data_IF_624259394622
#
_entry.id   IF_624259394622
#
_cell.length_a   1.000
_cell.length_b   1.000
_cell.length_c   1.000
_cell.angle_alpha   90.00
_cell.angle_beta   90.00
_cell.angle_gamma   90.00
#
_symmetry.space_group_name_H-M   'P 1'
#
loop_
_entity.id
_entity.type
_entity.pdbx_description
1 polymer ?
#
# COMPACT_ATOMS: atom_id res chain seq x y z
N UNK A 1 -16.05 36.29 31.33
CA UNK A 1 -15.29 35.38 32.21
C UNK A 1 -15.39 33.93 31.88
N UNK A 2 -16.95 33.38 32.46
CA UNK A 2 -16.95 32.15 31.38
C UNK A 2 -16.88 31.66 30.30
N UNK A 3 -17.40 32.22 29.51
CA UNK A 3 -17.91 32.43 28.46
C UNK A 3 -16.49 32.00 27.27
N UNK A 4 -15.71 32.92 27.67
CA UNK A 4 -14.19 32.71 26.91
C UNK A 4 -13.62 30.92 27.38
N UNK A 5 -13.36 31.12 28.18
CA UNK A 5 -12.93 29.80 28.81
C UNK A 5 -13.82 28.29 28.25
N UNK A 6 -14.80 28.47 28.09
CA UNK A 6 -15.45 27.60 27.32
C UNK A 6 -15.28 27.52 25.66
N UNK A 7 -15.24 28.62 25.07
CA UNK A 7 -14.52 29.17 24.00
C UNK A 7 -13.04 28.35 23.51
N UNK A 8 -12.74 28.78 24.25
CA UNK A 8 -10.95 27.93 24.46
C UNK A 8 -11.00 26.83 24.20
N UNK A 9 -11.41 26.02 25.37
CA UNK A 9 -11.58 24.50 25.30
C UNK A 9 -12.45 23.73 24.07
N UNK A 10 -13.14 24.22 22.95
CA UNK A 10 -13.66 24.02 22.24
C UNK A 10 -13.07 24.12 21.01
N UNK A 11 -12.52 24.94 20.60
CA UNK A 11 -11.02 25.21 20.12
C UNK A 11 -9.91 24.26 20.16
N UNK A 12 -9.35 24.05 21.62
CA UNK A 12 -8.50 23.33 21.59
C UNK A 12 -8.93 21.68 21.33
N UNK A 13 -10.04 21.24 21.49
CA UNK A 13 -10.16 19.38 20.77
C UNK A 13 -10.25 19.78 19.56
N UNK A 14 -10.97 21.21 18.83
CA UNK A 14 -11.02 20.87 17.14
C UNK A 14 -9.51 21.09 16.69
N UNK A 15 -8.62 21.47 17.31
CA UNK A 15 -7.28 21.95 16.86
C UNK A 15 -6.50 20.38 16.99
N UNK A 16 -6.51 19.44 18.13
CA UNK A 16 -5.85 17.74 18.29
C UNK A 16 -6.28 16.90 16.91
N UNK A 17 -7.52 17.43 16.56
CA UNK A 17 -8.46 16.79 15.15
C UNK A 17 -7.05 17.46 13.73
N UNK A 18 -6.80 18.03 13.81
CA UNK A 18 -5.63 18.43 12.67
C UNK A 18 -4.01 17.99 12.51
N UNK A 19 -3.99 16.99 13.87
CA UNK A 19 -2.60 16.63 14.73
C UNK A 19 -2.67 14.95 14.38
N UNK A 20 -3.65 14.08 14.44
CA UNK A 20 -3.59 12.85 14.16
C UNK A 20 -3.91 12.50 12.28
N UNK A 21 -2.92 12.61 11.69
CA UNK A 21 -2.88 11.77 10.54
C UNK A 21 -3.54 10.23 10.45
N UNK A 22 -4.33 10.43 9.90
CA UNK A 22 -4.98 8.51 9.65
C UNK A 22 -3.88 7.44 9.93
N UNK A 23 -3.58 6.41 10.24
CA UNK A 23 -2.67 5.48 10.12
C UNK A 23 -3.65 4.61 9.02
N UNK A 24 -3.50 4.52 7.74
CA UNK A 24 -4.20 3.61 7.22
C UNK A 24 -3.22 2.31 7.20
N UNK A 25 -3.95 1.19 6.86
CA UNK A 25 -3.20 -0.73 6.61
C UNK A 25 -2.37 -0.84 5.42
N UNK A 26 -1.86 -1.83 5.45
CA UNK A 26 -1.16 -2.02 4.15
C UNK A 26 -2.53 -2.62 3.45
N UNK A 27 -3.42 -3.48 4.47
CA UNK A 27 -5.12 -3.56 3.40
C UNK A 27 -5.20 -2.34 2.57
N UNK A 28 -5.69 -1.67 3.09
CA UNK A 28 -6.07 -0.07 2.55
C UNK A 28 -5.33 0.31 1.60
N UNK A 29 -4.20 0.65 1.32
CA UNK A 29 -3.14 0.85 0.60
C UNK A 29 -3.50 0.02 -1.19
N UNK A 30 -3.03 -1.39 -0.24
CA UNK A 30 -3.42 -2.34 -1.72
C UNK A 30 -4.86 -2.36 -2.27
N UNK A 31 -5.97 -1.71 -1.65
CA UNK A 31 -7.40 -1.53 -1.99
C UNK A 31 -7.24 -0.64 -2.95
N UNK A 32 -6.55 0.49 -2.63
CA UNK A 32 -7.29 1.83 -3.39
C UNK A 32 -5.36 2.81 -3.50
N UNK A 33 -5.51 2.02 -4.95
CA UNK A 33 -4.43 3.17 -6.18
C UNK A 33 -4.19 4.40 -6.06
N UNK A 34 -5.07 5.46 -5.45
CA UNK A 34 -5.02 6.69 -5.47
C UNK A 34 -4.15 7.08 -4.08
N UNK A 35 -4.96 6.57 -3.16
CA UNK A 35 -4.75 7.12 -1.77
C UNK A 35 -3.18 6.29 -1.70
N UNK A 36 -2.44 5.29 -2.37
CA UNK A 36 -0.97 4.41 -2.69
C UNK A 36 -0.71 5.54 -3.35
N UNK A 37 -0.32 6.30 -4.40
CA UNK A 37 0.26 7.13 -4.74
C UNK A 37 0.55 8.46 -4.49
N UNK A 38 -0.50 8.74 -3.80
CA UNK A 38 -0.93 9.99 -2.67
C UNK A 38 0.24 10.25 -1.51
N UNK A 39 0.42 9.15 -1.26
CA UNK A 39 0.92 8.48 0.07
C UNK A 39 2.82 8.29 -0.81
N UNK A 40 2.63 7.24 -1.12
CA UNK A 40 3.72 7.33 -2.16
C UNK A 40 4.81 9.12 -2.11
N UNK A 41 4.34 9.78 -3.16
CA UNK A 41 4.59 11.07 -3.30
C UNK A 41 4.66 12.04 -1.88
N UNK A 42 4.08 11.46 -1.26
CA UNK A 42 4.38 12.38 0.12
C UNK A 42 5.64 11.91 0.96
N UNK A 43 6.15 10.32 1.20
CA UNK A 43 6.83 9.76 1.55
C UNK A 43 8.12 10.15 0.92
N UNK A 44 7.96 10.36 -0.34
CA UNK A 44 9.70 10.70 -1.11
C UNK A 44 9.61 11.86 -1.11
N UNK A 45 9.07 13.22 -0.90
CA UNK A 45 8.75 14.29 -0.67
C UNK A 45 9.50 14.20 1.01
N UNK A 46 8.65 13.46 1.48
CA UNK A 46 9.57 13.60 3.60
C UNK A 46 11.21 12.97 3.07
N UNK A 47 11.49 12.14 2.22
CA UNK A 47 12.91 11.50 1.88
C UNK A 47 13.05 10.54 2.90
N UNK A 48 14.01 9.84 3.25
CA UNK A 48 14.57 8.56 4.00
C UNK A 48 14.11 7.91 4.91
N UNK A 49 14.36 9.34 5.64
CA UNK A 49 13.71 9.54 7.12
C UNK A 49 12.20 9.51 7.26
N UNK A 50 11.70 9.17 6.04
CA UNK A 50 9.89 8.95 6.44
C UNK A 50 9.31 7.45 6.77
N UNK A 51 10.44 6.69 6.52
CA UNK A 51 10.31 5.11 6.91
C UNK A 51 10.78 5.42 8.06
N UNK A 52 11.35 5.57 8.97
CA UNK A 52 11.68 5.70 10.64
C UNK A 52 10.41 6.64 11.15
N UNK A 53 9.94 7.55 10.56
CA UNK A 53 9.19 8.46 10.91
C UNK A 53 7.31 8.51 10.69
N UNK A 54 7.04 8.06 9.51
CA UNK A 54 5.81 7.66 9.34
C UNK A 54 5.31 6.25 9.32
N UNK A 55 4.10 6.04 10.09
CA UNK A 55 3.47 4.63 9.86
C UNK A 55 3.05 4.32 8.38
N UNK A 56 2.49 5.33 8.09
CA UNK A 56 1.73 5.09 6.46
C UNK A 56 2.57 4.96 5.54
N UNK A 57 4.52 5.49 6.03
CA UNK A 57 5.28 5.58 4.58
C UNK A 57 5.65 4.00 4.89
N UNK A 58 6.23 3.43 5.88
CA UNK A 58 6.09 2.08 6.33
C UNK A 58 5.42 1.27 5.55
N UNK A 59 3.59 1.45 5.84
CA UNK A 59 2.64 0.47 5.10
C UNK A 59 2.76 0.64 4.05
N UNK A 60 2.73 2.07 3.37
CA UNK A 60 2.67 1.96 1.62
C UNK A 60 3.53 1.44 1.10
N UNK A 61 5.01 1.42 1.62
CA UNK A 61 6.21 0.28 1.18
C UNK A 61 5.72 -0.76 1.09
N UNK A 62 5.40 -1.48 2.48
CA UNK A 62 4.79 -2.73 2.38
C UNK A 62 4.01 -3.51 1.60
N UNK A 63 2.40 -2.44 1.30
CA UNK A 63 1.71 -2.78 0.29
C UNK A 63 2.26 -2.50 -1.18
N UNK A 64 3.30 -1.83 -1.33
CA UNK A 64 3.76 -1.60 -3.05
C UNK A 64 4.59 -3.17 -3.29
N UNK A 65 5.74 -3.19 -2.04
CA UNK A 65 6.53 -4.62 -1.97
C UNK A 65 5.21 -5.87 -2.20
N UNK A 66 4.59 -6.09 -1.34
CA UNK A 66 3.67 -7.28 -1.24
C UNK A 66 2.70 -7.53 -2.67
N UNK A 67 2.02 -6.34 -3.52
CA UNK A 67 2.15 -6.35 -4.89
C UNK A 67 2.96 -7.06 -6.01
N UNK A 68 4.22 -6.19 -5.84
CA UNK A 68 5.59 -6.31 -6.69
C UNK A 68 5.62 -8.08 -6.50
N UNK A 69 5.98 -8.54 -5.37
CA UNK A 69 6.09 -9.98 -5.10
C UNK A 69 4.39 -10.91 -5.38
N UNK A 70 3.17 -10.43 -5.31
CA UNK A 70 2.49 -11.25 -5.58
C UNK A 70 2.07 -11.53 -7.32
N UNK A 71 1.98 -9.77 -8.12
CA UNK A 71 2.71 -9.97 -9.57
C UNK A 71 3.32 -11.06 -10.30
N UNK A 72 4.65 -10.97 -9.63
CA UNK A 72 5.80 -12.09 -10.15
C UNK A 72 5.46 -13.38 -9.75
N UNK A 73 4.95 -13.56 -8.52
CA UNK A 73 4.40 -15.03 -8.11
C UNK A 73 3.09 -16.02 -9.57
N UNK A 74 2.74 -14.75 -9.52
CA UNK A 74 1.33 -15.18 -10.86
C UNK A 74 2.27 -15.09 -12.21
N UNK A 75 2.86 -14.37 -12.48
CA UNK A 75 3.49 -14.61 -13.83
C UNK A 75 4.26 -15.72 -13.68
N UNK A 76 5.13 -16.04 -12.87
CA UNK A 76 6.20 -17.12 -12.77
C UNK A 76 4.88 -18.78 -12.82
N UNK A 77 4.08 -18.29 -12.41
CA UNK A 77 2.92 -19.32 -12.29
C UNK A 77 2.48 -19.94 -13.60
N UNK A 78 2.22 -18.56 -14.40
CA UNK A 78 1.76 -19.04 -15.26
C UNK A 78 2.24 -19.43 -16.92
N UNK A 79 4.01 -18.51 -16.88
CA UNK A 79 4.88 -19.52 -17.54
C UNK A 79 4.91 -20.90 -16.91
N UNK A 80 5.05 -21.34 -15.65
CA UNK A 80 5.76 -22.90 -15.71
C UNK A 80 3.88 -23.52 -15.96
N UNK A 81 2.98 -23.30 -16.20
CA UNK A 81 1.89 -23.53 -16.57
C UNK A 81 1.45 -23.97 -18.09
N UNK A 82 2.11 -22.50 -18.73
CA UNK A 82 1.90 -22.76 -20.45
C UNK A 82 3.41 -23.73 -20.43
N UNK A 83 4.60 -23.81 -19.87
CA UNK A 83 5.87 -25.01 -20.21
C UNK A 83 5.27 -26.23 -20.21
N UNK A 84 4.21 -26.45 -19.38
CA UNK A 84 3.84 -27.93 -18.97
C UNK A 84 2.60 -27.96 -20.24
N UNK A 85 1.50 -27.32 -20.45
CA UNK A 85 0.89 -27.50 -21.61
C UNK A 85 1.42 -27.75 -22.95
N UNK A 86 2.57 -27.05 -23.68
CA UNK A 86 3.73 -27.18 -24.46
C UNK A 86 4.52 -28.30 -24.50
N UNK A 87 4.84 -28.81 -23.53
CA UNK A 87 5.15 -30.20 -23.45
C UNK A 87 4.25 -31.52 -23.48
N UNK A 88 3.44 -31.45 -22.75
CA UNK A 88 2.02 -31.90 -22.78
C UNK A 88 1.60 -32.26 -24.32
N UNK A 89 1.06 -30.86 -25.25
CA UNK A 89 0.97 -31.17 -26.77
C UNK A 89 2.22 -31.84 -27.05
N UNK A 90 3.13 -31.77 -27.24
CA UNK A 90 4.23 -32.08 -27.84
C UNK A 90 4.64 -33.53 -28.07
N UNK A 91 3.87 -34.25 -26.73
CA UNK A 91 4.27 -35.63 -26.55
C UNK A 91 3.09 -36.12 -27.55
N UNK A 92 1.67 -35.89 -27.35
CA UNK A 92 0.58 -35.96 -27.85
C UNK A 92 0.70 -35.85 -29.40
N UNK A 93 1.27 -35.11 -30.20
CA UNK A 93 1.63 -34.90 -31.25
C UNK A 93 2.95 -36.01 -32.01
N UNK A 94 3.70 -36.82 -30.95
CA UNK A 94 4.47 -38.03 -31.13
C UNK A 94 4.06 -39.13 -31.30
N UNK A 95 3.07 -38.80 -30.24
CA UNK A 95 2.17 -40.79 -29.89
C UNK A 95 0.92 -40.11 -31.08
N UNK A 96 0.84 -39.93 -32.24
CA UNK A 96 -0.44 -39.90 -32.84
C UNK A 96 0.31 -40.02 -34.57
#
# INVERSE_FOLDING_TARGET
>A
MKKAVITALLLCTGIVAAGCEKTYSVAEFKKDKKLMEEWGKKCEKMGLSSLETSKNCQNVVQADMELFQEHYKNLAKELRENIKKDDEAQKQQKNN
#
